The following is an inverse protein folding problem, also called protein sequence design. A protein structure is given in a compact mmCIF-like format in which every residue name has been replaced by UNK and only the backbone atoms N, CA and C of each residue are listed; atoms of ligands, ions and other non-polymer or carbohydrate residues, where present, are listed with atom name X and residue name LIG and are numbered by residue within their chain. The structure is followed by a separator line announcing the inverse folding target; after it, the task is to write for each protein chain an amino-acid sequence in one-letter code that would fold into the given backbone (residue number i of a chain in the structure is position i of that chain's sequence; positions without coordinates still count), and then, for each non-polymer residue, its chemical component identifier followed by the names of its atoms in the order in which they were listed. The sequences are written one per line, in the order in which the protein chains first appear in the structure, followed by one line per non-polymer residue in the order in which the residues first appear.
data_IF_102475679385
#
_entry.id   IF_102475679385
#
_cell.length_a   1.000
_cell.length_b   1.000
_cell.length_c   1.000
_cell.angle_alpha   90.00
_cell.angle_beta   90.00
_cell.angle_gamma   90.00
#
_symmetry.space_group_name_H-M   'P 1'
#
loop_
_entity.id
_entity.type
_entity.pdbx_description
1 polymer ?
#
# COMPACT_ATOMS: atom_id res chain seq x y z
N UNK A 1 -14.07 8.03 -24.12
CA UNK A 1 -14.13 7.69 -23.10
C UNK A 1 -13.69 8.06 -22.22
N UNK A 2 -13.70 8.76 -21.16
CA UNK A 2 -12.88 9.71 -20.15
C UNK A 2 -12.56 8.26 -19.55
N UNK A 3 -10.86 7.98 -19.99
CA UNK A 3 -9.88 7.07 -19.22
C UNK A 3 -10.17 7.52 -17.49
N UNK A 4 -11.16 6.49 -17.07
CA UNK A 4 -11.21 6.93 -15.33
C UNK A 4 -9.02 7.52 -14.65
N UNK A 5 -8.79 8.11 -14.64
CA UNK A 5 -7.62 8.50 -13.77
C UNK A 5 -6.76 7.05 -12.91
N UNK A 6 -6.99 5.92 -13.73
CA UNK A 6 -5.60 4.72 -13.18
C UNK A 6 -5.05 5.11 -11.98
N UNK A 7 -5.74 4.85 -10.76
CA UNK A 7 -4.96 5.41 -9.38
C UNK A 7 -4.16 3.97 -9.16
N UNK A 8 -2.81 4.19 -9.34
CA UNK A 8 -1.53 2.90 -8.86
C UNK A 8 -1.49 3.33 -7.42
N UNK A 9 -1.66 1.79 -6.55
CA UNK A 9 -1.15 2.02 -5.65
C UNK A 9 0.33 1.04 -5.47
N UNK A 10 1.14 1.28 -5.06
CA UNK A 10 2.23 0.62 -4.67
C UNK A 10 2.80 0.99 -3.36
N UNK A 11 2.88 -0.95 -2.84
CA UNK A 11 3.77 -1.22 -1.66
C UNK A 11 5.34 -1.60 -1.78
N UNK A 12 5.98 -1.07 -0.75
CA UNK A 12 7.77 -1.00 -1.10
C UNK A 12 8.18 -1.56 0.14
N UNK A 13 8.97 -2.95 0.48
CA UNK A 13 9.18 -3.38 1.46
C UNK A 13 10.70 -3.59 1.16
N UNK A 14 11.39 -2.17 1.42
CA UNK A 14 12.83 -1.80 1.19
C UNK A 14 13.39 -3.19 1.54
N UNK A 15 13.50 -3.62 3.07
CA UNK A 15 14.26 -4.54 3.48
C UNK A 15 14.27 -6.42 2.82
N UNK A 16 13.25 -6.69 1.93
CA UNK A 16 13.65 -7.35 0.97
C UNK A 16 13.34 -7.25 -0.23
N UNK A 17 13.95 -5.94 -0.66
CA UNK A 17 13.40 -5.64 -2.04
C UNK A 17 12.07 -5.81 -2.81
N UNK A 18 11.22 -6.20 -1.89
CA UNK A 18 9.66 -6.69 -3.15
C UNK A 18 8.78 -5.14 -3.01
N UNK A 19 9.01 -5.37 -4.26
CA UNK A 19 7.82 -4.19 -4.54
C UNK A 19 6.06 -4.87 -5.09
N UNK A 20 5.37 -4.76 -4.95
CA UNK A 20 4.27 -4.49 -5.00
C UNK A 20 3.38 -3.64 -5.79
N UNK A 21 2.58 -4.10 -7.37
CA UNK A 21 1.88 -3.02 -7.66
C UNK A 21 0.24 -3.55 -7.97
N UNK A 22 -0.67 -2.70 -7.69
CA UNK A 22 -1.77 -2.80 -7.93
C UNK A 22 -2.70 -1.47 -8.11
N UNK A 23 -3.83 -1.56 -8.85
CA UNK A 23 -4.63 -1.02 -9.12
C UNK A 23 -5.18 -0.46 -7.95
N UNK A 24 -5.44 -1.03 -7.19
CA UNK A 24 -7.22 -1.51 -5.92
C UNK A 24 -6.05 -1.31 -4.43
N UNK A 25 -6.78 -0.70 -3.74
CA UNK A 25 -6.12 -0.49 -2.13
C UNK A 25 -6.53 -1.84 -1.61
N UNK A 26 -7.32 -2.65 -2.08
CA UNK A 26 -8.35 -4.09 -1.86
C UNK A 26 -7.67 -4.98 -2.26
N UNK A 27 -6.92 -5.16 -3.60
CA UNK A 27 -5.79 -6.89 -3.35
C UNK A 27 -4.68 -6.33 -3.49
N UNK A 28 -4.31 -5.27 -2.79
CA UNK A 28 -2.73 -4.57 -2.63
C UNK A 28 -2.98 -4.97 -0.82
N UNK A 29 -3.85 -4.51 0.08
CA UNK A 29 -4.02 -5.15 1.54
C UNK A 29 -3.58 -6.85 1.45
N UNK A 30 -4.42 -7.14 0.51
CA UNK A 30 -4.89 -8.44 0.39
C UNK A 30 -3.46 -9.56 0.43
N UNK A 31 -2.64 -8.76 -0.91
CA UNK A 31 -1.31 -9.36 -0.78
C UNK A 31 -0.48 -8.91 -0.26
N UNK A 32 -0.18 -7.53 0.60
CA UNK A 32 0.75 -7.57 2.05
C UNK A 32 0.33 -8.17 3.02
N UNK A 33 -1.22 -8.61 3.28
CA UNK A 33 -1.42 -9.71 4.37
C UNK A 33 -0.97 -10.98 4.01
N UNK A 34 -0.66 -11.49 2.72
CA UNK A 34 0.40 -12.87 2.48
C UNK A 34 1.33 -12.99 3.15
N UNK A 35 2.52 -11.38 2.70
CA UNK A 35 3.54 -11.42 3.32
C UNK A 35 3.88 -11.42 4.99
N UNK A 36 3.28 -10.72 5.54
CA UNK A 36 2.97 -9.83 6.95
C UNK A 36 1.78 -9.79 7.47
N UNK A 37 1.26 -11.16 8.23
CA UNK A 37 -0.03 -10.69 8.53
C UNK A 37 -0.04 -9.52 10.20
N UNK A 38 0.65 -8.58 10.41
CA UNK A 38 0.97 -7.50 10.95
C UNK A 38 0.95 -6.44 10.17
N UNK A 39 0.33 -6.37 8.79
CA UNK A 39 0.48 -5.08 8.35
C UNK A 39 -0.83 -4.48 8.44
N UNK A 40 -1.32 -2.68 8.31
CA UNK A 40 -1.94 -2.01 8.38
C UNK A 40 -3.44 -2.61 7.31
N UNK A 41 -4.54 -2.88 8.53
CA UNK A 41 -5.96 -3.72 7.48
C UNK A 41 -6.12 -2.09 6.17
N UNK A 42 -7.04 -2.78 5.41
CA UNK A 42 -7.72 -1.37 4.92
C UNK A 42 -8.28 -0.64 5.10
N UNK A 43 -9.08 -0.20 6.49
CA UNK A 43 -9.76 0.96 6.99
C UNK A 43 -8.72 1.56 7.48
N UNK A 44 -7.16 1.25 8.01
CA UNK A 44 -6.30 2.22 8.61
C UNK A 44 -5.66 2.90 7.31
N UNK A 45 -5.80 2.09 6.33
CA UNK A 45 -4.96 2.63 4.98
C UNK A 45 -5.71 3.42 4.01
N UNK A 46 -7.11 3.42 4.15
CA UNK A 46 -8.48 4.01 3.32
C UNK A 46 -7.79 5.14 4.17
N UNK A 47 -7.86 5.62 5.25
CA UNK A 47 -7.81 6.94 6.31
C UNK A 47 -7.05 7.40 5.97
N UNK A 48 -5.76 7.03 5.94
CA UNK A 48 -4.45 7.14 6.16
C UNK A 48 -4.44 8.01 4.63
N UNK A 49 -4.96 7.42 3.04
CA UNK A 49 -4.84 7.83 2.19
C UNK A 49 -5.96 8.68 1.90
N UNK A 50 -6.86 8.85 3.03
CA UNK A 50 -7.32 10.72 2.50
C UNK A 50 -6.46 11.52 3.00
N UNK A 51 -5.62 11.65 3.78
CA UNK A 51 -5.09 12.79 4.43
C UNK A 51 -3.57 12.78 3.48
N UNK A 52 -3.09 11.57 3.12
CA UNK A 52 -1.74 12.06 2.35
C UNK A 52 -1.81 10.76 1.10
N UNK A 53 -0.99 10.94 0.17
CA UNK A 53 -1.01 10.10 -1.02
C UNK A 53 0.49 9.04 -0.58
N UNK A 54 1.59 9.21 0.30
CA UNK A 54 2.21 8.05 0.90
C UNK A 54 2.02 7.57 2.19
N UNK A 55 2.63 6.72 2.33
CA UNK A 55 1.94 6.39 4.03
C UNK A 55 3.41 5.29 4.15
N UNK A 56 4.61 5.57 5.01
CA UNK A 56 5.19 5.03 5.97
C UNK A 56 4.84 4.56 7.08
N UNK A 57 5.57 3.30 7.56
CA UNK A 57 5.42 2.47 8.55
C UNK A 57 5.95 1.62 9.07
N UNK A 58 6.35 1.00 10.26
CA UNK A 58 7.13 0.49 10.82
C UNK A 58 6.20 -0.90 11.55
N UNK A 59 6.14 -2.12 11.39
CA UNK A 59 5.32 -3.37 11.54
C UNK A 59 5.91 -3.61 13.21
N UNK A 60 5.61 -4.52 14.09
CA UNK A 60 6.04 -4.95 15.24
C UNK A 60 7.06 -5.64 14.65
N UNK A 61 7.33 -6.56 13.89
CA UNK A 61 8.23 -7.46 13.50
C UNK A 61 9.78 -6.78 12.86
N UNK A 62 9.80 -5.05 12.65
CA UNK A 62 10.38 -3.96 12.31
C UNK A 62 10.49 -4.17 10.89
N UNK A 63 9.78 -4.67 10.26
CA UNK A 63 9.71 -4.51 8.53
C UNK A 63 8.68 -3.38 8.50
N UNK A 64 9.75 -2.61 7.61
CA UNK A 64 9.75 -1.11 7.03
C UNK A 64 8.55 -1.16 6.06
N UNK A 65 7.21 -0.72 5.86
CA UNK A 65 6.89 -0.40 4.91
C UNK A 65 6.34 0.94 3.76
N UNK A 66 6.48 1.15 3.03
CA UNK A 66 6.53 1.97 1.96
C UNK A 66 5.18 2.00 1.36
N UNK A 67 4.42 2.62 1.20
CA UNK A 67 2.97 2.72 0.60
C UNK A 67 2.20 3.99 -0.02
N UNK A 68 2.40 3.78 -1.42
CA UNK A 68 2.18 5.07 -2.06
C UNK A 68 0.86 4.69 -2.72
N UNK A 69 0.32 6.09 -3.34
CA UNK A 69 -0.58 6.32 -4.20
C UNK A 69 -0.37 7.21 -5.13
N UNK A 70 -0.37 6.50 -6.75
CA UNK A 70 0.18 7.17 -7.99
C UNK A 70 -0.96 7.75 -8.11
N UNK A 71 -1.50 8.70 -8.41
CA UNK A 71 -2.72 9.65 -9.43
C UNK A 71 -1.81 10.27 -10.36
N UNK A 72 -1.83 9.47 -11.94
CA UNK A 72 -0.95 10.18 -12.69
C UNK A 72 -2.00 10.99 -13.68
#
# INVERSE_FOLDING_TARGET
MALKANKFYTASIPEKGVVIWDTTLRPLCVQLKLYDSEVLGYDSLFRKFKESDKIEYTTKSGTKYIIQKLSR
#
